data_IF_575715750556
#
_entry.id   IF_575715750556
#
_cell.length_a   1.000
_cell.length_b   1.000
_cell.length_c   1.000
_cell.angle_alpha   90.00
_cell.angle_beta   90.00
_cell.angle_gamma   90.00
#
_symmetry.space_group_name_H-M   'P 1'
#
loop_
_entity.id
_entity.type
_entity.pdbx_description
1 polymer ?
#
# COMPACT_ATOMS: atom_id res chain seq x y z
N UNK A 1 17.22 -10.96 7.40
CA UNK A 1 16.59 -9.40 7.50
C UNK A 1 14.89 -9.88 7.61
N UNK A 2 14.00 -9.60 7.85
CA UNK A 2 12.45 -8.93 7.27
C UNK A 2 12.09 -8.49 6.43
N UNK A 3 11.60 -8.32 5.49
CA UNK A 3 11.17 -7.88 4.00
C UNK A 3 9.95 -6.95 4.86
N UNK A 4 9.99 -5.25 4.61
CA UNK A 4 8.83 -4.32 4.53
C UNK A 4 7.94 -4.53 4.04
N UNK A 5 6.36 -4.34 4.80
CA UNK A 5 5.36 -4.99 4.40
C UNK A 5 5.18 -3.27 3.44
N UNK A 6 4.82 -4.45 1.88
CA UNK A 6 4.24 -3.07 1.29
C UNK A 6 3.05 -3.02 0.98
N UNK A 7 3.26 -1.48 0.35
CA UNK A 7 1.75 -0.87 0.35
C UNK A 7 1.26 -1.86 -0.98
N UNK A 8 -0.10 -2.27 -1.06
CA UNK A 8 -0.26 -2.80 -1.83
C UNK A 8 -1.79 -2.22 -2.85
N UNK A 9 -1.82 -2.62 -3.99
CA UNK A 9 -3.09 -2.08 -5.04
C UNK A 9 -3.49 -2.87 -5.53
N UNK A 10 -5.20 -2.46 -5.68
CA UNK A 10 -6.32 -3.26 -6.54
C UNK A 10 -6.36 -3.12 -8.43
N UNK A 11 -5.83 -3.75 -8.68
CA UNK A 11 -5.81 -3.81 -10.26
C UNK A 11 -6.08 -4.93 -11.26
N UNK A 12 -6.92 -4.47 -12.18
CA UNK A 12 -7.29 -5.82 -13.01
C UNK A 12 -7.91 -6.76 -12.92
N UNK A 13 -8.81 -7.26 -11.65
CA UNK A 13 -9.19 -7.85 -10.58
C UNK A 13 -7.63 -8.38 -9.93
N UNK A 14 -6.72 -8.65 -9.92
CA UNK A 14 -5.69 -8.74 -8.88
C UNK A 14 -5.19 -8.16 -7.67
N UNK A 15 -4.30 -8.47 -7.19
CA UNK A 15 -3.73 -7.54 -6.10
C UNK A 15 -2.35 -7.71 -6.38
N UNK A 16 -2.00 -6.22 -6.68
CA UNK A 16 -0.33 -6.39 -6.27
C UNK A 16 0.35 -5.72 -5.51
N UNK A 17 1.63 -5.98 -4.97
CA UNK A 17 2.10 -4.92 -3.91
C UNK A 17 3.43 -4.29 -4.91
N UNK A 18 2.94 -2.81 -4.07
CA UNK A 18 3.70 -1.53 -5.11
C UNK A 18 5.19 -2.50 -4.51
N UNK A 19 5.86 -2.33 -5.69
CA UNK A 19 7.82 -2.77 -5.62
C UNK A 19 8.60 -1.76 -6.26
N UNK A 20 8.03 -0.43 -6.12
CA UNK A 20 9.15 0.53 -6.56
C UNK A 20 8.20 1.78 -6.93
N UNK A 21 8.74 3.07 -6.72
CA UNK A 21 8.19 4.03 -7.56
C UNK A 21 9.08 5.21 -7.56
N UNK A 22 8.53 6.04 -8.12
CA UNK A 22 8.72 7.62 -8.54
C UNK A 22 8.24 8.61 -8.57
N UNK A 23 8.05 9.50 -8.06
CA UNK A 23 7.18 10.99 -8.17
C UNK A 23 6.58 11.39 -6.27
N UNK A 24 5.03 11.41 -6.81
CA UNK A 24 5.44 12.21 -5.20
C UNK A 24 3.20 12.44 -4.89
N UNK A 25 3.09 12.30 -4.17
CA UNK A 25 1.08 12.52 -3.61
C UNK A 25 0.75 11.43 -3.14
N UNK A 26 1.67 10.12 -3.28
CA UNK A 26 0.99 8.57 -2.14
C UNK A 26 0.89 9.10 -0.65
N UNK A 27 0.05 8.52 -0.08
CA UNK A 27 -0.46 8.88 1.19
C UNK A 27 0.46 8.50 1.88
N UNK A 28 1.05 9.46 3.28
CA UNK A 28 1.80 9.62 4.42
C UNK A 28 1.06 9.62 5.73
N UNK A 29 1.12 9.36 6.63
CA UNK A 29 0.36 9.39 8.19
C UNK A 29 0.72 11.02 8.18
N UNK A 30 1.88 11.48 8.42
CA UNK A 30 2.43 12.45 8.52
C UNK A 30 1.45 14.04 7.95
N UNK A 31 0.99 13.57 6.70
CA UNK A 31 -0.41 14.59 6.28
C UNK A 31 -1.53 14.61 7.04
N UNK A 32 -2.04 13.87 8.06
CA UNK A 32 -2.78 13.81 8.19
C UNK A 32 -2.74 14.43 9.56
N UNK A 33 -1.26 14.35 10.31
CA UNK A 33 -0.65 15.12 11.80
C UNK A 33 -1.12 13.51 12.27
N UNK A 34 -0.84 12.72 11.62
CA UNK A 34 -0.47 11.08 12.62
C UNK A 34 0.97 10.61 12.62
N UNK A 35 1.34 10.34 14.06
CA UNK A 35 2.49 9.90 14.32
C UNK A 35 2.47 8.27 14.49
N UNK A 36 3.09 7.67 13.85
CA UNK A 36 3.75 6.04 13.25
C UNK A 36 5.15 5.73 14.60
N UNK A 37 4.71 4.54 14.78
CA UNK A 37 5.45 4.01 15.71
C UNK A 37 5.84 2.17 14.73
N UNK A 38 6.97 1.93 14.73
CA UNK A 38 7.63 0.23 14.27
C UNK A 38 6.39 -0.44 15.08
N UNK A 39 5.70 -1.00 13.75
CA UNK A 39 4.46 -1.82 14.33
C UNK A 39 4.90 -3.21 14.35
N UNK A 40 6.09 -3.58 13.79
CA UNK A 40 6.63 -5.04 13.84
C UNK A 40 8.17 -5.30 13.34
N UNK A 41 8.84 -6.37 13.61
CA UNK A 41 9.98 -6.65 12.72
C UNK A 41 9.80 -6.48 10.64
N UNK A 42 9.06 -6.88 10.24
CA UNK A 42 8.42 -6.63 9.16
C UNK A 42 7.84 -5.58 8.86
N UNK A 43 7.48 -4.37 9.51
CA UNK A 43 6.69 -3.02 9.43
C UNK A 43 7.52 -1.90 10.01
N UNK A 44 8.78 -1.69 10.08
CA UNK A 44 9.69 -0.38 10.42
C UNK A 44 9.47 1.04 10.03
N UNK A 45 8.55 1.19 9.02
CA UNK A 45 7.83 2.05 8.79
C UNK A 45 6.34 2.40 9.55
N UNK A 46 6.09 1.57 10.04
CA UNK A 46 5.06 1.73 11.06
C UNK A 46 3.54 2.28 10.40
N UNK A 47 3.50 2.05 8.94
CA UNK A 47 2.29 2.05 8.30
C UNK A 47 2.22 1.20 6.86
N UNK A 48 1.63 0.78 6.67
CA UNK A 48 0.73 0.00 4.92
C UNK A 48 -0.50 0.81 4.85
N UNK A 49 -0.66 0.80 3.48
CA UNK A 49 -1.51 1.52 2.55
C UNK A 49 -2.06 0.27 1.56
N UNK A 50 -3.34 0.21 1.27
CA UNK A 50 -3.97 -0.06 0.41
C UNK A 50 -4.80 0.29 -0.70
N UNK A 51 -4.32 0.68 -2.04
CA UNK A 51 -4.80 1.53 -3.26
C UNK A 51 -6.03 0.28 -3.84
N UNK A 52 -6.69 1.09 -4.69
CA UNK A 52 -7.67 0.47 -5.70
C UNK A 52 -7.74 1.39 -6.88
N UNK A 53 -7.33 0.77 -7.83
CA UNK A 53 -7.54 1.35 -9.12
C UNK A 53 -9.48 1.23 -9.66
N UNK A 54 -9.66 1.93 -10.04
CA UNK A 54 -11.37 2.44 -10.25
C UNK A 54 -11.05 3.58 -11.68
N UNK A 55 -11.91 2.92 -12.86
CA UNK A 55 -12.00 4.11 -13.89
C UNK A 55 -10.97 4.72 -14.31
N UNK A 56 -9.98 4.37 -14.37
CA UNK A 56 -8.69 4.66 -14.08
C UNK A 56 -7.99 5.89 -13.23
N UNK A 57 -8.20 5.43 -12.33
CA UNK A 57 -8.60 6.32 -10.56
C UNK A 57 -7.85 5.82 -9.60
N UNK A 58 -6.78 6.24 -9.33
CA UNK A 58 -6.00 6.00 -8.45
C UNK A 58 -7.02 5.88 -6.79
N UNK A 59 -7.19 5.86 -5.74
CA UNK A 59 -8.08 5.81 -4.48
C UNK A 59 -7.37 4.88 -3.48
N UNK A 60 -6.75 5.78 -2.21
CA UNK A 60 -6.28 5.40 -1.28
C UNK A 60 -7.57 4.56 -0.48
N UNK A 61 -7.83 3.07 -0.64
CA UNK A 61 -8.60 2.30 -0.05
C UNK A 61 -8.92 2.09 1.50
N UNK A 62 -7.43 1.55 1.95
CA UNK A 62 -7.12 1.38 3.54
C UNK A 62 -5.64 1.98 3.90
N UNK A 63 -5.70 2.03 5.13
CA UNK A 63 -4.31 2.47 6.30
C UNK A 63 -4.02 1.70 7.40
N UNK A 64 -3.23 1.45 7.30
CA UNK A 64 -2.58 0.39 8.34
C UNK A 64 -1.66 1.30 9.12
N UNK A 65 -1.84 1.15 10.30
CA UNK A 65 -1.10 2.00 11.24
C UNK A 65 -0.61 1.38 12.37
N UNK A 66 0.48 1.50 12.80
CA UNK A 66 1.77 1.44 14.10
C UNK A 66 1.35 2.98 14.76
N UNK A 67 0.76 2.46 16.09
CA UNK A 67 0.11 3.23 17.01
C UNK A 67 0.63 3.59 18.19
N UNK A 68 1.17 4.36 18.94
CA UNK A 68 1.92 4.84 20.15
C UNK A 68 0.56 4.01 21.59
N UNK A 69 1.25 3.65 22.58
CA UNK A 69 0.40 3.11 23.65
C UNK A 69 -0.67 4.04 23.36
N UNK A 70 -0.19 5.56 23.81
CA UNK A 70 -1.16 6.27 24.03
C UNK A 70 -2.49 6.94 23.17
N UNK A 71 -2.12 6.74 21.50
CA UNK A 71 -2.74 6.75 20.81
C UNK A 71 -4.00 5.62 20.61
N UNK A 72 -3.43 4.31 20.96
CA UNK A 72 -4.21 3.16 21.13
C UNK A 72 -5.40 3.10 22.21
N UNK A 73 -5.08 3.87 23.28
CA UNK A 73 -5.90 3.80 24.70
C UNK A 73 -7.49 5.00 24.26
N UNK A 74 -7.03 5.99 23.49
CA UNK A 74 -7.69 7.29 22.88
C UNK A 74 -8.53 7.01 21.80
N UNK A 75 -8.01 6.04 21.35
CA UNK A 75 -9.09 5.01 20.35
C UNK A 75 -10.29 3.91 21.25
N UNK A 76 -9.52 3.35 21.93
CA UNK A 76 -10.71 2.52 22.81
C UNK A 76 -11.39 3.49 23.72
N UNK A 77 -11.30 4.75 23.90
CA UNK A 77 -12.32 5.93 24.74
C UNK A 77 -13.19 6.37 23.31
N UNK A 78 -13.20 6.35 22.20
CA UNK A 78 -13.69 7.09 21.13
C UNK A 78 -13.17 8.40 20.73
N UNK A 79 -12.03 8.56 21.34
CA UNK A 79 -10.94 10.37 21.46
C UNK A 79 -10.05 9.85 20.40
N UNK A 80 -9.24 9.19 19.44
CA UNK A 80 -7.96 9.38 18.62
C UNK A 80 -8.30 10.09 17.36
N UNK A 81 -7.17 9.85 16.99
CA UNK A 81 -6.40 10.58 15.55
C UNK A 81 -7.54 9.53 14.66
N UNK A 82 -8.17 10.75 13.37
CA UNK A 82 -8.69 10.36 12.56
C UNK A 82 -7.89 10.38 11.15
N UNK A 83 -8.54 9.72 10.15
CA UNK A 83 -7.62 9.58 8.86
C UNK A 83 -8.63 10.15 7.69
N UNK A 84 -8.98 11.05 7.26
CA UNK A 84 -9.61 11.57 6.58
C UNK A 84 -11.14 11.96 7.25
N UNK A 85 -11.17 12.41 8.14
CA UNK A 85 -11.87 12.96 9.36
C UNK A 85 -12.73 10.84 10.11
N UNK A 86 -12.29 10.15 9.67
CA UNK A 86 -13.12 8.88 9.60
C UNK A 86 -12.22 7.61 11.44
N UNK A 87 -12.66 7.56 11.86
CA UNK A 87 -11.74 7.34 13.12
C UNK A 87 -10.88 5.99 12.85
N UNK A 88 -9.72 5.97 13.29
CA UNK A 88 -9.01 4.30 13.41
C UNK A 88 -10.03 3.58 14.34
N UNK A 89 -9.89 2.42 13.87
CA UNK A 89 -10.75 1.48 14.39
C UNK A 89 -9.77 0.18 14.63
N UNK A 90 -9.56 -0.36 15.87
CA UNK A 90 -8.99 -1.65 16.38
C UNK A 90 -9.44 -2.39 15.17
N UNK A 91 -9.24 -3.34 14.36
CA UNK A 91 -10.04 -4.33 13.79
C UNK A 91 -9.32 -5.49 13.91
N UNK A 92 -10.51 -6.95 14.59
CA UNK A 92 -10.37 -7.69 15.01
C UNK A 92 -9.76 -8.74 14.31
N UNK A 93 -9.92 -9.00 13.04
CA UNK A 93 -10.26 -9.77 12.26
C UNK A 93 -11.82 -10.50 12.03
N UNK A 94 -12.57 -10.25 13.14
CA UNK A 94 -14.00 -10.71 12.45
C UNK A 94 -14.87 -9.42 12.45
N UNK A 95 -14.40 -8.23 12.61
CA UNK A 95 -15.00 -7.21 13.10
C UNK A 95 -15.21 -6.90 11.24
N UNK A 96 -17.20 -6.34 10.60
CA UNK A 96 -16.79 -5.70 9.17
C UNK A 96 -16.65 -4.54 9.44
N UNK A 97 -15.83 -4.03 8.71
CA UNK A 97 -16.17 -2.53 8.07
C UNK A 97 -17.45 -2.00 7.50
N UNK A 98 -18.05 -1.23 7.70
CA UNK A 98 -18.67 -0.42 7.07
C UNK A 98 -18.50 0.71 5.93
N UNK A 99 -18.51 0.43 4.58
CA UNK A 99 -18.57 1.45 3.78
C UNK A 99 -19.58 1.34 2.90
N UNK A 100 -20.52 1.92 2.26
CA UNK A 100 -21.29 2.10 1.32
C UNK A 100 -22.44 1.49 1.28
N UNK A 101 -22.82 0.76 3.12
CA UNK A 101 -23.94 -0.42 2.74
C UNK A 101 -23.41 -1.33 2.73
N UNK A 102 -22.37 -1.84 2.53
CA UNK A 102 -21.67 -2.79 2.35
C UNK A 102 -20.86 -3.39 3.29
N UNK A 103 -20.55 -4.66 4.29
CA UNK A 103 -19.78 -5.14 4.66
C UNK A 103 -18.59 -5.76 4.32
N UNK A 104 -17.62 -5.17 4.65
CA UNK A 104 -16.20 -5.38 4.17
C UNK A 104 -15.45 -5.95 5.09
N UNK A 105 -14.89 -7.71 4.53
CA UNK A 105 -14.11 -8.08 6.10
C UNK A 105 -12.73 -7.38 6.57
N UNK A 106 -12.79 -6.94 7.94
CA UNK A 106 -11.47 -6.14 7.94
C UNK A 106 -10.35 -7.32 8.02
N UNK A 107 -9.16 -7.27 6.87
CA UNK A 107 -8.39 -8.21 6.88
C UNK A 107 -7.36 -7.74 7.98
N UNK A 108 -7.24 -7.21 8.69
CA UNK A 108 -6.35 -6.84 9.84
C UNK A 108 -6.39 -7.78 11.02
N UNK A 109 -5.70 -8.61 11.26
CA UNK A 109 -6.03 -9.15 12.78
C UNK A 109 -4.97 -8.21 13.53
N UNK A 110 -5.65 -7.65 14.30
CA UNK A 110 -5.04 -6.61 15.68
C UNK A 110 -4.92 -5.84 15.10
N UNK A 111 -4.65 -4.50 14.27
CA UNK A 111 -4.25 -3.85 13.36
C UNK A 111 -5.11 -2.81 13.49
N UNK A 112 -4.47 -1.05 13.95
CA UNK A 112 -4.91 -0.38 13.75
C UNK A 112 -5.13 0.30 12.41
N UNK A 113 -6.04 0.65 12.15
CA UNK A 113 -6.26 1.51 10.69
C UNK A 113 -7.73 1.90 10.27
N UNK A 114 -8.24 2.43 9.28
CA UNK A 114 -9.29 2.94 8.15
C UNK A 114 -9.15 1.80 7.23
N UNK A 115 -10.66 1.91 6.60
CA UNK A 115 -10.97 0.55 5.70
C UNK A 115 -11.87 1.13 4.50
N UNK A 116 -11.83 1.26 3.70
CA UNK A 116 -13.23 1.59 2.51
C UNK A 116 -13.15 2.97 2.36
N UNK A 117 -11.85 3.90 2.45
CA UNK A 117 -12.00 5.00 1.82
C UNK A 117 -11.90 5.12 0.33
N UNK A 118 -12.40 6.11 0.16
CA UNK A 118 -12.36 6.24 -1.29
C UNK A 118 -11.71 7.65 -1.67
N UNK A 119 -10.77 7.66 -1.18
CA UNK A 119 -10.05 9.01 -0.94
C UNK A 119 -9.29 9.29 -2.65
N UNK A 120 -9.55 10.22 -3.45
CA UNK A 120 -8.47 10.27 -4.74
C UNK A 120 -7.14 10.64 -4.87
N UNK A 121 -6.27 9.71 -4.60
CA UNK A 121 -4.68 9.82 -4.36
C UNK A 121 -4.16 10.90 -5.65
N UNK A 122 -3.65 11.80 -5.19
CA UNK A 122 -3.04 13.04 -6.02
C UNK A 122 -1.61 12.34 -6.34
N UNK A 123 -1.55 11.82 -6.51
CA UNK A 123 -0.30 10.58 -7.13
C UNK A 123 -0.14 11.15 -8.67
N UNK A 124 1.53 11.59 -8.71
CA UNK A 124 2.00 11.83 -9.66
C UNK A 124 3.84 11.15 -9.73
N UNK A 125 3.83 10.11 -11.06
CA UNK A 125 4.57 10.12 -11.72
C UNK A 125 4.25 8.13 -11.83
N UNK A 126 5.52 7.47 -11.36
CA UNK A 126 5.29 6.10 -12.05
C UNK A 126 5.49 4.79 -10.63
N UNK A 127 4.68 4.22 -10.81
CA UNK A 127 4.49 2.68 -9.73
C UNK A 127 5.06 1.25 -10.77
N UNK A 128 5.72 0.16 -10.07
CA UNK A 128 5.89 -0.96 -10.09
C UNK A 128 4.99 -1.75 -9.67
N UNK A 129 4.62 -2.34 -10.21
CA UNK A 129 3.12 -3.78 -9.79
C UNK A 129 3.55 -5.02 -9.60
N UNK A 130 3.88 -5.38 -8.52
CA UNK A 130 4.74 -7.20 -8.85
C UNK A 130 3.42 -8.16 -7.73
N UNK A 131 3.22 -9.61 -8.45
CA UNK A 131 3.10 -10.58 -8.13
C UNK A 131 3.57 -11.69 -8.21
N UNK A 132 3.39 -13.19 -7.71
CA UNK A 132 3.62 -14.05 -8.16
C UNK A 132 5.26 -13.83 -7.41
N UNK A 133 5.57 -14.51 -6.51
CA UNK A 133 7.12 -13.75 -5.93
C UNK A 133 7.44 -15.26 -6.48
N UNK A 134 8.72 -15.44 -6.64
CA UNK A 134 10.03 -16.19 -6.74
C UNK A 134 11.01 -16.50 -6.18
N UNK A 135 10.51 -17.87 -4.95
CA UNK A 135 11.60 -17.91 -4.11
C UNK A 135 12.70 -18.35 -4.31
N UNK A 136 13.05 -18.92 -5.73
CA UNK A 136 14.61 -19.13 -6.24
C UNK A 136 14.87 -18.20 -6.91
N UNK A 137 14.81 -17.03 -6.46
CA UNK A 137 15.36 -15.57 -6.91
C UNK A 137 15.53 -14.65 -5.44
N UNK A 138 14.91 -15.51 -4.42
CA UNK A 138 14.75 -14.75 -2.74
C UNK A 138 16.06 -14.49 -2.72
N UNK A 139 16.51 -13.01 -2.42
CA UNK A 139 17.55 -12.12 -1.80
C UNK A 139 17.54 -11.55 -0.74
N UNK A 140 18.13 -12.07 0.53
CA UNK A 140 17.96 -11.50 2.00
C UNK A 140 18.31 -10.05 1.74
N UNK A 141 17.34 -9.07 0.97
CA UNK A 141 17.20 -7.74 0.92
C UNK A 141 16.17 -7.50 1.95
N UNK A 142 16.53 -5.81 2.69
CA UNK A 142 15.33 -5.47 3.22
C UNK A 142 13.82 -4.95 2.23
N UNK A 143 13.66 -5.19 1.17
CA UNK A 143 12.73 -5.18 0.04
C UNK A 143 13.24 -6.12 -1.11
N UNK A 144 11.95 -6.59 -1.77
CA UNK A 144 12.26 -7.44 -2.74
C UNK A 144 11.80 -6.60 -4.52
N UNK A 145 13.03 -6.59 -4.63
CA UNK A 145 12.78 -5.87 -6.66
C UNK A 145 11.92 -6.15 -7.23
N UNK A 146 11.50 -6.09 -8.14
CA UNK A 146 10.47 -6.29 -9.69
C UNK A 146 11.20 -7.48 -10.01
N UNK A 147 12.39 -7.98 -10.19
CA UNK A 147 12.57 -8.78 -11.00
C UNK A 147 12.86 -10.80 -10.13
N UNK A 148 12.62 -10.19 -8.66
CA UNK A 148 11.69 -11.06 -8.00
C UNK A 148 10.30 -11.93 -8.54
N UNK A 149 9.64 -11.04 -9.17
CA UNK A 149 8.57 -11.70 -9.48
C UNK A 149 8.30 -11.99 -10.64
N UNK A 150 7.62 -12.79 -10.97
CA UNK A 150 7.14 -13.38 -12.48
C UNK A 150 5.93 -12.24 -13.16
N UNK A 151 5.01 -11.39 -12.19
CA UNK A 151 4.27 -10.92 -13.09
C UNK A 151 4.44 -9.47 -12.57
N UNK A 152 4.67 -7.88 -13.44
CA UNK A 152 5.31 -6.99 -13.21
C UNK A 152 4.35 -6.05 -13.98
N UNK A 153 4.10 -4.94 -13.53
CA UNK A 153 3.38 -4.11 -14.25
C UNK A 153 3.69 -2.77 -13.93
N UNK A 154 4.33 -1.80 -14.79
CA UNK A 154 4.68 -0.41 -15.07
C UNK A 154 3.20 0.34 -15.08
N UNK A 155 2.60 1.17 -14.23
CA UNK A 155 1.56 2.15 -14.41
C UNK A 155 2.71 3.57 -14.19
N UNK A 156 1.60 4.54 -15.13
CA UNK A 156 2.10 5.77 -14.90
C UNK A 156 0.49 6.66 -14.07
N UNK A 157 0.78 7.50 -13.88
CA UNK A 157 -0.33 8.05 -12.96
C UNK A 157 -0.15 9.54 -12.60
N UNK A 158 -0.73 10.30 -13.47
CA UNK A 158 -1.31 11.73 -13.74
C UNK A 158 -2.03 12.31 -12.23
N UNK A 159 -1.73 12.92 -11.61
CA UNK A 159 -2.62 13.40 -10.77
C UNK A 159 -3.66 12.65 -10.22
N UNK A 160 -3.45 11.06 -10.20
CA UNK A 160 -4.51 10.40 -9.81
C UNK A 160 -5.39 9.47 -10.65
N UNK A 161 -4.87 9.76 -11.63
CA UNK A 161 -5.34 9.25 -13.18
C UNK A 161 -4.18 8.38 -13.71
N UNK A 162 -4.38 7.18 -13.93
CA UNK A 162 -3.75 6.19 -14.84
C UNK A 162 -3.78 6.70 -16.27
N UNK A 163 -2.73 7.32 -16.83
CA UNK A 163 -2.56 7.27 -18.20
C UNK A 163 -1.92 6.03 -19.21
N UNK A 164 -1.12 5.33 -18.59
CA UNK A 164 -0.19 4.44 -19.01
C UNK A 164 0.03 3.29 -18.02
N UNK A 165 -0.45 1.74 -18.99
CA UNK A 165 0.10 0.77 -18.37
C UNK A 165 0.78 -0.34 -19.03
N UNK A 166 1.72 -0.60 -18.72
CA UNK A 166 2.70 -1.33 -19.19
C UNK A 166 2.86 -3.03 -18.79
N UNK A 167 3.00 -4.10 -18.84
CA UNK A 167 2.57 -5.41 -18.56
C UNK A 167 3.77 -5.97 -18.87
N UNK A 168 5.08 -6.34 -18.20
CA UNK A 168 5.70 -7.62 -18.09
C UNK A 168 6.02 -8.69 -17.09
N UNK A 169 5.72 -9.88 -18.34
CA UNK A 169 5.76 -10.98 -18.32
C UNK A 169 6.86 -11.36 -18.09
N UNK A 170 7.57 -12.41 -16.74
CA UNK A 170 9.07 -12.65 -16.66
C UNK A 170 9.55 -11.66 -16.78
N UNK A 171 10.36 -10.29 -16.58
CA UNK A 171 10.98 -9.19 -16.46
C UNK A 171 12.60 -9.31 -17.14
N UNK A 172 13.11 -10.95 -16.45
CA UNK A 172 13.93 -11.32 -16.72
C UNK A 172 13.81 -11.66 -18.74
N UNK A 173 13.11 -12.18 -19.33
CA UNK A 173 12.81 -12.44 -20.41
C UNK A 173 11.63 -11.39 -21.25
N UNK A 174 11.41 -10.52 -20.69
CA UNK A 174 10.58 -9.20 -21.09
C UNK A 174 11.68 -7.85 -22.24
N UNK A 175 11.51 -7.66 -23.33
CA UNK A 175 11.92 -6.95 -24.00
C UNK A 175 10.87 -6.08 -24.48
N UNK A 176 11.24 -4.77 -24.34
CA UNK A 176 12.39 -3.89 -23.34
C UNK A 176 12.14 -4.15 -21.90
N UNK A 177 13.09 -4.42 -21.26
CA UNK A 177 13.60 -4.44 -19.88
C UNK A 177 12.93 -3.46 -19.63
N UNK A 178 12.23 -3.16 -18.53
CA UNK A 178 11.21 -2.00 -17.32
C UNK A 178 13.04 -0.96 -16.88
N UNK A 179 13.03 0.18 -17.39
CA UNK A 179 14.01 0.47 -16.55
C UNK A 179 14.02 1.04 -15.22
N UNK A 180 14.05 0.55 -14.48
CA UNK A 180 14.70 0.21 -13.05
C UNK A 180 15.10 1.55 -12.21
N UNK A 181 16.10 1.51 -13.03
CA UNK A 181 16.90 2.74 -12.68
C UNK A 181 16.55 4.18 -11.94
N UNK A 182 14.91 4.63 -12.88
CA UNK A 182 13.86 5.51 -12.18
C UNK A 182 13.32 4.88 -10.57
N UNK A 183 13.35 3.93 -10.58
CA UNK A 183 12.34 3.65 -9.44
C UNK A 183 12.96 3.62 -7.97
N UNK A 184 12.61 3.87 -7.13
CA UNK A 184 13.14 4.25 -5.94
C UNK A 184 12.61 3.29 -5.09
N UNK A 185 13.83 1.76 -4.86
CA UNK A 185 12.98 0.93 -4.10
C UNK A 185 13.35 1.07 -2.30
N UNK A 186 13.34 2.31 -1.98
CA UNK A 186 12.87 2.39 -0.61
C UNK A 186 12.06 2.67 -0.37
N UNK A 187 11.15 2.25 0.74
CA UNK A 187 10.67 2.76 1.38
C UNK A 187 10.38 3.65 2.17
N UNK A 188 9.38 4.74 2.15
CA UNK A 188 9.31 6.23 2.65
C UNK A 188 9.94 6.65 4.01
#
# INVERSE_FOLDING_TARGET
MTTQIKDSISYDQFEYGIVGFYGEGLFVPSSQNIEVQTASSDCWRGFHCRYIIRNDQLFLYEVTLGLSEQDRRLIQQGRGPSVFARPICLCNGDEQSWSEGQLHPCQFREQYGVSGLEELTPFTGGLLLARDFVWERHEDLNFHPAFQYRTVIEIRVEKGVVIESTSHADPHDASPTPDFSRYSYHSY
#
